data_IF_898779351190
#
_entry.id   IF_898779351190
#
_cell.length_a   1.000
_cell.length_b   1.000
_cell.length_c   1.000
_cell.angle_alpha   90.00
_cell.angle_beta   90.00
_cell.angle_gamma   90.00
#
_symmetry.space_group_name_H-M   'P 1'
#
loop_
_entity.id
_entity.type
_entity.pdbx_description
1 polymer ?
#
# COMPACT_ATOMS: atom_id res chain seq x y z
N UNK A 1 22.46 -21.84 -1.19
CA UNK A 1 22.46 -20.57 -1.13
C UNK A 1 21.30 -19.55 -0.76
N UNK A 2 21.43 -19.69 0.73
CA UNK A 2 20.02 -18.65 1.20
C UNK A 2 20.64 -17.12 1.22
N UNK A 3 20.02 -16.56 0.27
CA UNK A 3 19.92 -14.99 0.51
C UNK A 3 19.13 -14.21 1.63
N UNK A 4 19.41 -14.11 2.88
CA UNK A 4 18.94 -13.28 3.68
C UNK A 4 18.52 -11.95 3.68
N UNK A 5 17.46 -11.15 3.61
CA UNK A 5 17.21 -9.89 2.93
C UNK A 5 18.00 -8.71 3.46
N UNK A 6 18.66 -7.64 2.64
CA UNK A 6 19.88 -6.80 2.60
C UNK A 6 19.85 -6.01 4.28
N UNK A 7 18.55 -5.46 4.50
CA UNK A 7 18.11 -4.73 5.97
C UNK A 7 18.51 -5.85 7.05
N UNK A 8 18.00 -7.36 6.94
CA UNK A 8 17.99 -8.16 7.85
C UNK A 8 19.21 -8.81 8.36
N UNK A 9 20.29 -9.10 6.99
CA UNK A 9 21.75 -9.09 6.85
C UNK A 9 22.18 -8.07 7.51
N UNK A 10 22.11 -7.02 7.13
CA UNK A 10 22.68 -5.30 7.92
C UNK A 10 23.00 -5.61 9.26
N UNK A 11 20.93 -5.89 9.73
CA UNK A 11 20.92 -5.64 11.12
C UNK A 11 21.84 -6.56 11.70
N UNK A 12 21.93 -7.81 11.17
CA UNK A 12 22.42 -9.18 12.36
C UNK A 12 24.20 -8.89 11.97
N UNK A 13 24.52 -7.79 11.33
CA UNK A 13 26.06 -7.77 11.35
C UNK A 13 26.63 -6.91 11.96
N UNK A 14 25.51 -5.63 12.51
CA UNK A 14 25.52 -5.26 13.22
C UNK A 14 25.51 -5.62 14.71
N UNK A 15 25.63 -6.71 14.81
CA UNK A 15 25.66 -7.39 16.21
C UNK A 15 23.82 -7.73 16.72
N UNK A 16 22.67 -6.80 16.16
CA UNK A 16 21.59 -7.54 16.47
C UNK A 16 20.87 -8.45 16.48
N UNK A 17 20.43 -9.38 17.40
CA UNK A 17 20.25 -10.99 16.93
C UNK A 17 19.02 -10.86 15.91
N UNK A 18 18.95 -11.84 15.06
CA UNK A 18 18.22 -12.78 14.15
C UNK A 18 16.95 -12.55 14.71
N UNK A 19 16.71 -13.13 15.57
CA UNK A 19 15.36 -13.04 15.89
C UNK A 19 14.85 -11.46 16.08
N UNK A 20 15.15 -10.49 16.30
CA UNK A 20 14.85 -8.66 16.07
C UNK A 20 14.48 -8.55 15.09
N UNK A 21 15.65 -8.68 14.21
CA UNK A 21 15.57 -8.13 13.05
C UNK A 21 14.22 -8.66 11.94
N UNK A 22 14.17 -10.38 12.34
CA UNK A 22 12.74 -10.94 11.78
C UNK A 22 11.32 -10.35 12.31
N UNK A 23 11.58 -9.88 13.14
CA UNK A 23 10.37 -9.33 14.15
C UNK A 23 10.01 -7.86 13.35
N UNK A 24 11.15 -6.92 12.73
CA UNK A 24 10.94 -5.68 12.26
C UNK A 24 10.59 -5.63 10.85
N UNK A 25 11.01 -6.77 10.14
CA UNK A 25 10.69 -6.90 9.01
C UNK A 25 9.49 -7.44 8.78
N UNK A 26 8.89 -8.56 9.52
CA UNK A 26 7.59 -8.90 9.44
C UNK A 26 6.48 -7.60 10.14
N UNK A 27 7.05 -6.74 10.93
CA UNK A 27 6.14 -5.20 11.06
C UNK A 27 6.04 -4.54 10.25
N UNK A 28 6.81 -4.11 8.93
CA UNK A 28 7.25 -3.48 8.34
C UNK A 28 6.40 -3.82 7.02
N UNK A 29 6.58 -4.95 6.88
CA UNK A 29 5.11 -5.94 6.15
C UNK A 29 4.10 -5.34 6.06
N UNK A 30 3.44 -5.94 7.46
CA UNK A 30 2.55 -5.72 7.53
C UNK A 30 2.00 -4.14 7.83
N UNK A 31 2.92 -3.57 8.02
CA UNK A 31 2.16 -1.78 8.03
C UNK A 31 2.34 -1.27 6.64
N UNK A 32 3.22 -1.61 5.38
CA UNK A 32 3.02 -1.47 4.07
C UNK A 32 1.87 -2.26 3.28
N UNK A 33 1.34 -3.66 3.91
CA UNK A 33 0.61 -3.86 3.43
C UNK A 33 -0.66 -3.89 3.89
N UNK A 34 -1.16 -3.19 5.36
CA UNK A 34 -1.97 -2.72 5.70
C UNK A 34 -2.49 -1.43 4.80
N UNK A 35 -1.12 -0.20 5.51
CA UNK A 35 -1.54 1.19 4.73
C UNK A 35 -1.90 1.07 3.10
N UNK A 36 -0.98 0.11 3.03
CA UNK A 36 -1.33 0.24 1.06
C UNK A 36 -2.47 -0.10 0.57
N UNK A 37 -3.28 -1.55 1.18
CA UNK A 37 -4.33 -2.38 1.07
C UNK A 37 -5.72 -0.85 1.48
N UNK A 38 -5.64 0.11 2.54
CA UNK A 38 -6.60 0.54 3.02
C UNK A 38 -6.59 1.67 2.27
N UNK A 39 -5.35 2.46 1.76
CA UNK A 39 -5.20 3.10 0.87
C UNK A 39 -5.88 3.22 -0.50
N UNK A 40 -5.45 2.00 -0.95
CA UNK A 40 -6.22 1.49 -2.48
C UNK A 40 -7.90 1.47 -1.87
N UNK A 41 -8.31 0.90 -0.94
CA UNK A 41 -9.45 0.43 -0.81
C UNK A 41 -10.17 2.38 -0.87
N UNK A 42 -9.69 2.89 0.43
CA UNK A 42 -10.28 4.11 0.31
C UNK A 42 -9.93 5.22 -0.80
N UNK A 43 -9.52 5.09 -1.69
CA UNK A 43 -9.06 5.76 -3.39
C UNK A 43 -10.00 5.36 -3.71
N UNK A 44 -10.30 3.64 -4.32
CA UNK A 44 -11.53 3.09 -4.84
C UNK A 44 -12.88 3.96 -4.44
N UNK A 45 -13.06 3.57 -2.97
CA UNK A 45 -14.24 4.14 -2.42
C UNK A 45 -14.59 5.40 -2.74
N UNK A 46 -13.63 6.41 -2.87
CA UNK A 46 -13.83 8.30 -2.65
C UNK A 46 -14.25 8.25 -4.15
N UNK A 47 -13.11 7.59 -5.08
CA UNK A 47 -12.90 7.67 -6.66
C UNK A 47 -14.59 7.15 -7.32
N UNK A 48 -15.15 6.10 -6.16
CA UNK A 48 -16.53 5.82 -7.05
C UNK A 48 -17.55 6.54 -6.67
N UNK A 49 -17.61 7.18 -5.11
CA UNK A 49 -18.63 7.96 -4.48
C UNK A 49 -18.47 9.06 -5.29
N UNK A 50 -17.72 9.69 -5.70
CA UNK A 50 -16.98 10.93 -6.45
C UNK A 50 -17.48 10.91 -8.20
N UNK A 51 -17.63 10.00 -8.98
CA UNK A 51 -17.62 9.62 -10.30
C UNK A 51 -19.03 8.52 -10.95
N UNK A 52 -19.61 7.97 -9.24
CA UNK A 52 -21.04 7.50 -10.09
C UNK A 52 -21.99 8.28 -8.82
N UNK A 53 -22.91 8.29 -9.70
CA UNK A 53 -24.41 8.89 -9.01
C UNK A 53 -25.37 7.47 -8.10
N UNK A 54 -25.74 8.09 -7.77
CA UNK A 54 -26.86 7.14 -6.54
C UNK A 54 -27.11 5.97 -7.21
N UNK A 55 -27.57 6.05 -8.63
CA UNK A 55 -28.02 4.87 -9.36
C UNK A 55 -27.27 4.22 -10.24
N UNK A 56 -25.72 4.24 -9.91
CA UNK A 56 -24.72 3.68 -10.49
C UNK A 56 -24.19 3.89 -11.78
N UNK A 57 -24.74 5.12 -12.24
CA UNK A 57 -24.12 5.90 -13.51
C UNK A 57 -22.90 6.46 -13.60
N UNK A 58 -21.97 5.78 -14.16
CA UNK A 58 -20.81 6.69 -14.47
C UNK A 58 -21.08 8.32 -14.86
N UNK A 59 -21.15 9.49 -14.36
CA UNK A 59 -21.16 10.53 -15.09
C UNK A 59 -20.00 10.91 -15.66
N UNK A 60 -20.18 10.69 -16.44
CA UNK A 60 -19.45 11.07 -17.98
C UNK A 60 -19.69 12.39 -17.74
N UNK A 61 -20.27 13.46 -17.27
CA UNK A 61 -19.67 14.92 -16.98
C UNK A 61 -18.57 15.32 -16.46
N UNK A 62 -18.35 14.70 -15.19
CA UNK A 62 -17.30 14.50 -14.61
C UNK A 62 -15.74 14.55 -15.21
N UNK A 63 -15.71 13.60 -16.35
CA UNK A 63 -14.83 12.38 -17.05
C UNK A 63 -14.78 13.75 -18.66
N UNK A 64 -15.50 14.41 -18.78
CA UNK A 64 -15.61 15.55 -20.20
C UNK A 64 -15.18 16.67 -19.26
N UNK A 65 -13.53 16.94 -19.52
CA UNK A 65 -12.41 17.98 -19.27
C UNK A 65 -13.12 18.64 -20.77
N UNK A 66 -13.40 19.14 -20.54
CA UNK A 66 -14.06 20.57 -21.61
C UNK A 66 -12.26 21.28 -22.16
N UNK A 67 -11.60 20.53 -22.55
CA UNK A 67 -10.54 20.64 -23.54
C UNK A 67 -11.15 21.54 -24.48
N UNK A 68 -11.66 23.06 -24.35
CA UNK A 68 -11.60 23.62 -25.78
C UNK A 68 -9.82 24.30 -25.48
#
# INVERSE_FOLDING_TARGET
>A
LVSLPGMMTGQILAGSPPLEAAKYQLLILFLISAGTGLGAMAAVWIGSRRLFDDRQRLRLDRLTTNRR
#
